data_IF_578018558549
#
_entry.id   IF_578018558549
#
_cell.length_a   1.000
_cell.length_b   1.000
_cell.length_c   1.000
_cell.angle_alpha   90.00
_cell.angle_beta   90.00
_cell.angle_gamma   90.00
#
_symmetry.space_group_name_H-M   'P 1'
#
loop_
_entity.id
_entity.type
_entity.pdbx_description
1 polymer ?
#
# COMPACT_ATOMS: atom_id res chain seq x y z
N UNK A 1 -6.41 -16.67 -1.49
CA UNK A 1 -6.69 -15.49 -1.50
C UNK A 1 -7.51 -15.14 -2.68
N UNK A 2 -8.81 -14.49 -2.70
CA UNK A 2 -8.99 -14.23 -4.83
C UNK A 2 -8.15 -13.04 -4.68
N UNK A 3 -7.81 -13.03 -6.16
CA UNK A 3 -6.91 -11.60 -5.91
C UNK A 3 -8.12 -10.23 -6.14
N UNK A 4 -7.44 -9.67 -5.26
CA UNK A 4 -8.09 -8.01 -4.82
C UNK A 4 -8.68 -7.55 -6.20
N UNK A 5 -8.07 -7.52 -7.58
CA UNK A 5 -8.55 -7.38 -8.64
C UNK A 5 -9.68 -7.94 -9.37
N UNK A 6 -9.74 -9.10 -8.75
CA UNK A 6 -11.18 -9.92 -8.88
C UNK A 6 -12.95 -9.36 -8.78
N UNK A 7 -12.68 -8.71 -7.55
CA UNK A 7 -13.51 -8.19 -7.23
C UNK A 7 -14.08 -6.88 -7.89
N UNK A 8 -15.70 -6.95 -8.21
CA UNK A 8 -16.31 -6.14 -9.38
C UNK A 8 -17.02 -5.34 -8.02
N UNK A 9 -16.94 -5.27 -7.22
CA UNK A 9 -17.58 -4.59 -6.19
C UNK A 9 -17.28 -3.06 -6.40
N UNK A 10 -17.88 -1.66 -6.48
CA UNK A 10 -18.00 -0.54 -6.81
C UNK A 10 -17.79 0.36 -5.49
N UNK A 11 -16.74 0.92 -5.07
CA UNK A 11 -16.67 1.75 -3.77
C UNK A 11 -16.31 3.18 -4.13
N UNK A 12 -17.06 3.95 -3.68
CA UNK A 12 -17.07 5.56 -3.81
C UNK A 12 -16.53 6.14 -2.77
N UNK A 13 -15.00 6.63 -3.01
CA UNK A 13 -14.71 7.62 -2.36
C UNK A 13 -15.34 8.75 -2.21
N UNK A 14 -16.25 9.36 -1.75
CA UNK A 14 -17.21 10.76 -1.79
C UNK A 14 -16.60 11.84 -0.87
N UNK A 15 -16.67 13.26 -1.09
CA UNK A 15 -16.15 14.10 -1.26
C UNK A 15 -14.40 14.21 -0.48
N UNK A 16 -13.69 13.78 -2.05
CA UNK A 16 -11.85 14.15 -1.30
C UNK A 16 -12.00 15.18 -1.64
N UNK A 17 -10.40 15.35 -1.41
CA UNK A 17 -9.95 16.34 -1.62
C UNK A 17 -8.66 15.22 -2.32
N UNK A 18 -8.95 14.91 -3.77
CA UNK A 18 -8.02 14.19 -4.58
C UNK A 18 -6.34 14.79 -4.77
N UNK A 19 -5.86 14.32 -4.55
CA UNK A 19 -4.43 14.77 -4.83
C UNK A 19 -3.00 14.31 -5.93
N UNK A 20 -3.80 14.81 -7.20
CA UNK A 20 -3.41 14.38 -8.78
C UNK A 20 -1.85 15.35 -8.71
N UNK A 21 -1.06 14.27 -9.69
CA UNK A 21 0.27 14.91 -9.91
C UNK A 21 0.45 16.41 -10.29
N UNK A 22 -0.55 17.22 -10.87
CA UNK A 22 -0.42 18.44 -11.10
C UNK A 22 -1.18 19.37 -10.00
N UNK A 23 -2.43 18.77 -9.89
CA UNK A 23 -3.14 20.00 -9.00
C UNK A 23 -4.25 18.73 -7.68
N UNK A 24 -4.66 19.72 -6.54
CA UNK A 24 -5.65 18.74 -5.78
C UNK A 24 -6.83 19.11 -6.33
N UNK A 25 -7.96 18.59 -6.64
CA UNK A 25 -9.06 18.59 -6.72
C UNK A 25 -9.80 17.93 -5.92
N UNK A 26 -11.58 18.40 -5.67
CA UNK A 26 -12.79 18.51 -4.89
C UNK A 26 -13.31 17.17 -5.80
N UNK A 27 -13.82 16.01 -5.19
CA UNK A 27 -14.38 15.01 -6.22
C UNK A 27 -14.72 13.60 -5.47
N UNK A 28 -15.31 12.81 -6.09
CA UNK A 28 -15.65 11.57 -5.78
C UNK A 28 -14.41 10.96 -6.54
N UNK A 29 -13.72 9.71 -5.59
CA UNK A 29 -13.26 8.38 -6.84
C UNK A 29 -13.72 7.05 -6.66
N UNK A 30 -13.90 7.16 -7.68
CA UNK A 30 -14.67 5.69 -8.03
C UNK A 30 -13.45 4.20 -7.86
N UNK A 31 -13.73 3.47 -7.44
CA UNK A 31 -13.00 2.26 -7.36
C UNK A 31 -13.52 0.89 -7.67
N UNK A 32 -12.91 0.11 -8.53
CA UNK A 32 -13.56 -1.18 -8.83
C UNK A 32 -12.84 -2.09 -8.60
N UNK A 33 -12.91 -3.14 -7.28
CA UNK A 33 -11.98 -4.04 -6.83
C UNK A 33 -10.72 -3.02 -6.61
N UNK A 34 -9.40 -3.45 -6.65
CA UNK A 34 -8.46 -2.94 -6.29
C UNK A 34 -8.06 -1.83 -7.60
N UNK A 35 -8.85 -1.80 -8.52
CA UNK A 35 -8.55 -0.28 -9.77
C UNK A 35 -9.41 0.60 -9.45
N UNK A 36 -8.71 2.06 -9.81
CA UNK A 36 -9.16 3.20 -9.57
C UNK A 36 -9.80 3.27 -11.28
N UNK A 37 -11.48 3.62 -11.14
CA UNK A 37 -11.91 3.68 -12.11
C UNK A 37 -11.65 4.74 -12.76
N UNK A 38 -12.51 5.41 -12.32
CA UNK A 38 -12.69 6.78 -12.41
C UNK A 38 -12.58 8.15 -11.09
N UNK A 39 -12.39 9.27 -11.60
CA UNK A 39 -12.71 10.31 -10.75
C UNK A 39 -14.25 11.72 -11.24
N UNK A 40 -15.02 11.92 -10.10
CA UNK A 40 -16.05 12.74 -10.75
C UNK A 40 -16.25 13.87 -10.04
N UNK A 41 -17.09 14.61 -10.45
CA UNK A 41 -17.29 15.83 -9.51
C UNK A 41 -17.93 15.20 -8.24
N UNK A 42 -17.66 16.18 -7.04
CA UNK A 42 -18.45 15.53 -5.45
C UNK A 42 -19.69 15.30 -5.98
N UNK A 43 -20.37 14.09 -5.40
CA UNK A 43 -21.41 13.78 -5.45
C UNK A 43 -21.97 13.17 -6.56
N UNK A 44 -21.62 13.10 -7.55
CA UNK A 44 -21.89 12.61 -9.27
C UNK A 44 -21.38 11.16 -9.31
N UNK A 45 -20.47 10.66 -8.82
CA UNK A 45 -20.15 9.02 -8.67
C UNK A 45 -21.53 8.29 -7.97
N UNK A 46 -21.93 6.91 -8.48
CA UNK A 46 -22.76 5.89 -7.98
C UNK A 46 -21.73 4.56 -8.15
N UNK A 47 -22.06 4.12 -6.77
CA UNK A 47 -20.89 2.65 -6.76
C UNK A 47 -22.29 1.52 -5.66
N UNK A 48 -21.63 0.51 -5.47
CA UNK A 48 -22.52 -0.33 -4.61
C UNK A 48 -22.50 0.45 -2.81
N UNK A 49 -21.11 0.72 -2.65
CA UNK A 49 -21.05 1.11 -1.16
C UNK A 49 -20.47 2.81 -1.77
N UNK A 50 -21.02 3.52 -0.62
CA UNK A 50 -20.53 5.03 -0.52
C UNK A 50 -19.43 5.39 0.58
N UNK A 51 -18.33 5.45 0.84
CA UNK A 51 -17.89 6.39 1.83
C UNK A 51 -17.10 7.40 1.96
N UNK A 52 -18.00 8.54 2.81
CA UNK A 52 -18.04 10.07 2.47
C UNK A 52 -16.85 10.49 3.56
N UNK A 53 -16.27 10.94 2.68
CA UNK A 53 -14.36 11.13 3.63
C UNK A 53 -14.58 12.68 4.43
N UNK A 54 -15.73 13.59 4.02
CA UNK A 54 -15.63 14.88 4.52
C UNK A 54 -14.87 15.63 4.30
N UNK A 55 -14.19 16.07 2.83
CA UNK A 55 -13.21 17.06 2.63
C UNK A 55 -11.37 16.39 2.82
N UNK A 56 -11.65 15.59 3.41
CA UNK A 56 -10.63 14.75 3.97
C UNK A 56 -9.36 14.51 2.84
N UNK A 57 -8.37 14.66 2.70
CA UNK A 57 -7.03 13.90 1.54
C UNK A 57 -7.09 12.69 1.33
N UNK A 58 -7.40 12.53 0.06
CA UNK A 58 -6.76 11.15 -0.66
C UNK A 58 -5.33 11.28 -1.58
N UNK A 59 -4.48 10.85 -1.20
CA UNK A 59 -3.42 10.54 -2.21
C UNK A 59 -2.98 9.60 -2.72
N UNK A 60 -2.10 8.89 -3.73
CA UNK A 60 -1.58 7.79 -3.70
C UNK A 60 -1.13 7.07 -2.32
N UNK A 61 -0.94 5.73 -2.08
CA UNK A 61 -0.26 5.27 -1.40
C UNK A 61 1.35 5.44 -1.06
N UNK A 62 1.99 5.99 -0.16
CA UNK A 62 2.95 6.10 -0.57
C UNK A 62 4.10 4.58 -0.52
N UNK A 63 5.29 5.47 -1.12
CA UNK A 63 6.17 3.98 -1.51
C UNK A 63 7.71 4.55 -0.95
N UNK A 64 8.37 3.57 0.28
CA UNK A 64 9.56 3.81 0.66
C UNK A 64 10.38 2.91 -0.07
N UNK A 65 11.61 3.44 -0.68
CA UNK A 65 12.52 3.25 -1.06
C UNK A 65 13.70 2.52 -0.33
N UNK A 66 13.47 2.87 0.99
CA UNK A 66 14.67 2.80 1.69
C UNK A 66 14.70 2.51 3.75
N UNK A 67 14.21 1.39 3.87
CA UNK A 67 13.70 1.01 5.13
C UNK A 67 14.21 -0.28 5.75
N UNK A 68 14.97 -0.18 6.66
CA UNK A 68 15.15 -1.46 7.75
C UNK A 68 14.77 -1.77 8.52
N UNK A 69 13.45 -1.57 8.79
CA UNK A 69 12.92 -2.47 9.89
C UNK A 69 11.23 -1.40 10.25
N UNK A 70 10.47 -1.86 10.74
CA UNK A 70 9.27 -1.30 11.01
C UNK A 70 8.49 -2.04 12.44
N UNK A 71 7.77 -1.24 13.66
CA UNK A 71 7.48 -2.13 14.32
C UNK A 71 8.06 -2.85 15.35
N UNK A 72 9.43 -2.63 15.79
CA UNK A 72 10.85 -3.23 16.31
C UNK A 72 11.21 -4.15 15.74
N UNK A 73 10.79 -4.96 14.38
CA UNK A 73 11.38 -5.78 13.28
C UNK A 73 12.46 -4.98 13.14
N UNK A 74 13.56 -5.57 12.85
CA UNK A 74 15.00 -5.57 11.98
C UNK A 74 14.91 -6.40 11.28
N UNK A 75 14.67 -5.79 9.60
CA UNK A 75 14.98 -6.55 8.45
C UNK A 75 16.44 -7.32 8.35
N UNK A 76 17.16 -7.53 8.70
CA UNK A 76 18.40 -8.07 8.51
C UNK A 76 18.48 -9.14 9.88
N UNK A 77 17.58 -9.38 10.83
CA UNK A 77 17.27 -10.29 12.22
C UNK A 77 15.99 -10.95 12.30
N UNK A 78 14.99 -11.24 11.19
CA UNK A 78 13.82 -11.30 11.20
C UNK A 78 13.39 -12.66 9.96
N UNK A 79 11.96 -13.38 10.59
CA UNK A 79 11.87 -14.42 9.50
C UNK A 79 10.74 -13.64 8.32
N UNK A 80 10.32 -14.73 7.42
CA UNK A 80 9.64 -14.07 6.57
C UNK A 80 8.17 -13.75 6.48
N UNK A 81 7.53 -14.43 7.70
CA UNK A 81 6.47 -14.26 8.27
C UNK A 81 6.31 -13.12 9.23
N UNK A 82 7.20 -12.70 10.28
CA UNK A 82 7.55 -11.77 10.79
C UNK A 82 7.52 -9.97 10.00
N UNK A 83 8.39 -10.76 9.13
CA UNK A 83 8.79 -9.23 8.05
C UNK A 83 7.06 -8.90 7.03
N UNK A 84 6.68 -9.84 6.47
CA UNK A 84 5.47 -9.77 6.00
C UNK A 84 4.25 -9.23 6.86
N UNK A 85 4.21 -9.45 8.13
CA UNK A 85 2.99 -9.00 9.52
C UNK A 85 3.46 -7.72 9.26
N UNK A 86 4.69 -7.04 10.14
CA UNK A 86 5.51 -5.82 10.44
C UNK A 86 5.14 -5.16 9.51
N UNK A 87 5.27 -5.00 8.09
CA UNK A 87 4.75 -3.98 7.34
C UNK A 87 3.93 -3.21 7.09
N UNK A 88 2.70 -4.41 6.88
CA UNK A 88 0.90 -4.07 7.23
C UNK A 88 0.44 -3.39 8.24
N UNK A 89 1.45 -3.16 8.89
CA UNK A 89 1.11 -1.60 10.31
C UNK A 89 2.14 0.15 9.47
N UNK A 90 2.60 -0.04 8.37
CA UNK A 90 3.10 0.75 7.59
C UNK A 90 1.81 1.54 7.04
N UNK A 91 0.35 0.47 6.40
CA UNK A 91 -0.28 1.34 5.97
C UNK A 91 -1.23 2.20 6.64
N UNK A 92 -1.13 2.44 7.87
CA UNK A 92 -1.57 3.07 9.30
C UNK A 92 -0.83 4.83 8.94
N UNK A 93 -0.10 4.39 8.40
CA UNK A 93 1.61 5.90 8.49
C UNK A 93 1.30 6.21 6.82
N UNK A 94 -0.01 5.35 6.20
CA UNK A 94 0.20 5.79 4.47
C UNK A 94 0.61 5.59 3.39
N UNK A 95 1.74 4.68 4.22
CA UNK A 95 2.48 3.86 3.32
C UNK A 95 2.24 2.62 2.81
N UNK A 96 2.21 2.34 1.30
CA UNK A 96 1.33 1.19 0.79
C UNK A 96 2.50 0.56 0.30
N UNK A 97 3.58 0.82 0.42
CA UNK A 97 4.30 -0.27 -0.95
C UNK A 97 6.16 -0.14 -0.12
N UNK A 98 6.81 -0.92 -0.22
CA UNK A 98 7.96 -0.29 0.85
C UNK A 98 8.99 -1.69 -0.11
N UNK A 99 10.42 -1.25 -0.10
CA UNK A 99 11.59 -1.92 -0.48
C UNK A 99 12.51 -2.29 0.77
N UNK A 100 12.15 -3.78 1.27
CA UNK A 100 13.00 -3.76 2.29
C UNK A 100 14.71 -3.84 2.26
N UNK A 101 15.29 -2.83 3.40
CA UNK A 101 16.79 -2.40 2.75
C UNK A 101 17.60 -3.25 3.78
N UNK A 102 18.52 -4.23 3.43
CA UNK A 102 19.75 -4.79 3.92
C UNK A 102 20.51 -4.33 4.41
N UNK A 103 21.75 -4.33 5.64
CA UNK A 103 22.39 -3.81 5.72
C UNK A 103 23.79 -4.18 5.23
N UNK A 104 24.81 -3.83 4.61
CA UNK A 104 25.73 -4.44 3.81
C UNK A 104 26.55 -5.28 5.27
N UNK A 105 26.30 -6.69 4.80
CA UNK A 105 27.32 -7.83 5.64
C UNK A 105 28.36 -8.53 5.72
N UNK A 106 28.80 -9.59 5.38
CA UNK A 106 28.72 -10.56 5.39
C UNK A 106 28.19 -11.34 4.03
N UNK A 107 28.49 -11.99 3.50
CA UNK A 107 27.99 -12.40 1.88
C UNK A 107 26.70 -13.10 1.86
N UNK A 108 27.36 -14.28 2.56
CA UNK A 108 26.40 -15.78 3.37
C UNK A 108 25.23 -14.66 4.55
N UNK A 109 25.81 -13.88 4.94
CA UNK A 109 24.27 -13.30 5.48
C UNK A 109 23.64 -12.65 4.82
N UNK A 110 24.08 -12.10 3.74
CA UNK A 110 23.15 -10.67 3.00
C UNK A 110 22.25 -11.64 1.95
N UNK A 111 22.53 -12.61 1.44
CA UNK A 111 21.91 -13.52 0.81
C UNK A 111 20.98 -14.66 1.37
N UNK A 112 20.88 -14.96 2.86
CA UNK A 112 20.03 -15.39 3.44
C UNK A 112 18.63 -13.97 4.06
N UNK A 113 19.50 -12.69 4.27
CA UNK A 113 18.49 -11.72 4.46
C UNK A 113 17.53 -11.51 2.82
N UNK A 114 18.57 -11.60 2.06
CA UNK A 114 17.71 -11.59 0.81
C UNK A 114 16.75 -12.40 0.42
N UNK A 115 16.88 -13.67 0.97
CA UNK A 115 16.22 -14.48 0.67
C UNK A 115 14.94 -14.75 1.42
N UNK A 116 14.99 -13.85 2.63
CA UNK A 116 13.88 -14.07 3.80
C UNK A 116 12.97 -12.65 2.64
N UNK A 117 13.47 -11.90 2.16
CA UNK A 117 12.45 -10.63 1.81
C UNK A 117 11.99 -11.25 0.39
N UNK A 118 12.89 -11.70 -0.22
CA UNK A 118 11.57 -12.72 -1.49
C UNK A 118 11.19 -13.66 -1.05
N UNK A 119 11.08 -14.06 0.34
CA UNK A 119 9.60 -15.14 0.68
C UNK A 119 8.84 -14.12 1.46
N UNK A 120 8.95 -13.04 2.09
CA UNK A 120 8.17 -12.08 3.01
C UNK A 120 7.46 -11.41 1.35
N UNK A 121 7.71 -11.23 0.19
CA UNK A 121 7.13 -11.03 -0.51
C UNK A 121 6.09 -11.58 -1.25
N UNK A 122 6.20 -12.76 -1.35
CA UNK A 122 5.44 -14.09 -1.79
C UNK A 122 4.20 -13.94 -0.58
N UNK A 123 4.41 -13.36 0.52
CA UNK A 123 3.49 -13.50 1.67
C UNK A 123 2.52 -11.77 1.78
N UNK A 124 3.34 -11.26 1.42
CA UNK A 124 2.62 -9.67 1.37
C UNK A 124 2.68 -8.85 0.53
N UNK A 125 1.45 -8.29 -0.38
CA UNK A 125 2.19 -7.78 -1.55
C UNK A 125 2.16 -6.12 -1.36
N UNK A 126 2.62 -5.34 -0.16
CA UNK A 126 3.07 -4.25 -0.07
C UNK A 126 4.67 -3.97 0.34
N UNK A 127 5.23 -5.47 -0.31
CA UNK A 127 6.65 -5.59 -0.20
C UNK A 127 6.80 -6.21 -1.93
N UNK A 128 7.93 -4.77 -2.43
CA UNK A 128 8.42 -5.30 -3.61
C UNK A 128 9.90 -5.75 -3.96
N UNK A 129 10.35 -6.53 -4.69
CA UNK A 129 12.00 -6.78 -4.90
C UNK A 129 11.95 -7.79 -5.08
#
# INVERSE_FOLDING_TARGET
>A
MSNPEDSETKVVLRDGLLVLPDRIVRGDLLLEGAVIRALAPSGKATGDEIWDLGGRRVTPGWIDTHIHGVGGVDFNHTDPETMAKSVEDLALQGMTTIYPTIVPGPEEEMKENLAVVARAAELSPSILG
#
